data_IF_618772002206
#
_entry.id   IF_618772002206
#
_cell.length_a   1.000
_cell.length_b   1.000
_cell.length_c   1.000
_cell.angle_alpha   90.00
_cell.angle_beta   90.00
_cell.angle_gamma   90.00
#
_symmetry.space_group_name_H-M   'P 1'
#
loop_
_entity.id
_entity.type
_entity.pdbx_description
1 polymer ?
#
# COMPACT_ATOMS: atom_id res chain seq x y z
N UNK A 1 -9.69 10.16 12.65
CA UNK A 1 -8.44 9.45 12.43
C UNK A 1 -7.35 10.20 13.34
N UNK A 2 -6.71 9.92 14.00
CA UNK A 2 -5.60 10.61 14.85
C UNK A 2 -4.49 10.48 13.96
N UNK A 3 -3.46 11.59 14.49
CA UNK A 3 -2.34 11.53 13.83
C UNK A 3 -1.55 10.12 13.80
N UNK A 4 -1.66 9.97 14.46
CA UNK A 4 -1.05 8.24 14.71
C UNK A 4 -1.29 7.12 13.95
N UNK A 5 -2.66 7.32 13.86
CA UNK A 5 -3.69 6.16 13.10
C UNK A 5 -3.29 6.61 11.91
N UNK A 6 -3.67 7.73 11.67
CA UNK A 6 -2.73 8.02 9.83
C UNK A 6 -1.10 7.44 9.68
N UNK A 7 -0.16 8.05 10.27
CA UNK A 7 1.05 7.64 10.48
C UNK A 7 1.14 5.92 10.51
N UNK A 8 0.81 5.22 11.49
CA UNK A 8 0.48 3.91 11.17
C UNK A 8 0.04 3.36 10.26
N UNK A 9 -1.22 3.66 9.35
CA UNK A 9 -1.48 3.29 7.95
C UNK A 9 -0.49 3.65 6.91
N UNK A 10 -0.55 4.67 7.05
CA UNK A 10 1.17 4.91 6.26
C UNK A 10 2.29 4.38 5.80
N UNK A 11 2.60 4.01 7.55
CA UNK A 11 3.87 3.01 7.51
C UNK A 11 3.48 1.56 7.15
N UNK A 12 2.13 1.34 7.50
CA UNK A 12 1.51 -0.23 6.87
C UNK A 12 1.19 -0.36 5.30
N UNK A 13 0.58 0.84 4.90
CA UNK A 13 1.23 0.95 3.17
C UNK A 13 2.41 0.91 2.25
N UNK A 14 3.46 1.21 2.85
CA UNK A 14 4.93 1.51 3.12
C UNK A 14 5.41 0.37 3.19
N UNK A 15 5.21 -0.47 4.13
CA UNK A 15 5.54 -1.90 3.83
C UNK A 15 4.67 -2.66 2.98
N UNK A 16 3.62 -2.65 2.50
CA UNK A 16 3.49 -3.35 1.61
C UNK A 16 3.63 -3.27 -0.02
N UNK A 17 3.82 -2.02 0.06
CA UNK A 17 4.30 -1.18 -1.73
C UNK A 17 5.68 -1.87 -1.42
N UNK A 18 6.56 -1.99 -0.69
CA UNK A 18 8.06 -2.15 -0.46
C UNK A 18 7.87 -3.73 -0.77
N UNK A 19 6.96 -4.56 -0.68
CA UNK A 19 7.13 -5.95 -0.65
C UNK A 19 6.94 -6.65 -1.92
N UNK A 20 6.14 -5.88 -2.69
CA UNK A 20 5.68 -5.70 -3.92
C UNK A 20 6.52 -5.22 -4.63
N UNK A 21 7.73 -3.92 -4.75
CA UNK A 21 9.13 -3.53 -5.37
C UNK A 21 8.09 -2.46 -6.31
N UNK A 22 7.54 -1.52 -5.40
CA UNK A 22 6.34 -0.24 -6.04
C UNK A 22 7.03 0.31 -5.34
N UNK A 23 7.71 0.51 -4.36
CA UNK A 23 8.90 1.50 -3.99
C UNK A 23 10.17 1.10 -3.06
N UNK A 24 10.98 2.17 -3.37
CA UNK A 24 12.15 1.58 -2.48
C UNK A 24 12.67 1.81 -0.97
N UNK A 25 13.67 0.81 -0.57
CA UNK A 25 13.79 0.74 0.81
C UNK A 25 13.72 1.98 1.48
N UNK A 26 13.82 3.02 1.05
CA UNK A 26 14.30 4.54 1.61
C UNK A 26 12.74 5.33 1.68
N UNK A 27 11.98 5.13 0.98
CA UNK A 27 10.45 5.50 1.36
C UNK A 27 9.83 4.74 2.44
N UNK A 28 10.68 3.40 2.76
CA UNK A 28 10.13 2.75 4.29
C UNK A 28 10.62 3.92 4.87
N UNK A 29 12.21 3.89 4.69
CA UNK A 29 12.72 4.80 6.32
C UNK A 29 11.94 6.17 6.28
N UNK A 30 11.46 6.67 5.17
CA UNK A 30 11.00 8.27 5.45
C UNK A 30 10.12 8.13 5.72
N UNK A 31 8.90 7.21 5.92
CA UNK A 31 7.84 6.59 6.64
C UNK A 31 7.72 6.35 7.97
N UNK A 32 8.96 5.79 8.49
CA UNK A 32 9.54 5.61 9.35
C UNK A 32 9.67 6.35 10.65
N UNK A 33 10.31 7.80 9.70
CA UNK A 33 10.92 9.21 10.37
C UNK A 33 9.48 10.12 10.31
N UNK A 34 8.35 9.63 9.35
CA UNK A 34 7.18 10.48 9.60
C UNK A 34 5.86 9.83 10.92
N UNK A 35 6.16 8.57 10.82
CA UNK A 35 5.75 7.80 12.58
C UNK A 35 6.50 8.33 13.71
N UNK A 36 7.71 8.34 13.93
CA UNK A 36 7.94 8.84 14.61
C UNK A 36 7.57 10.78 15.21
N UNK A 37 7.72 11.92 13.96
CA UNK A 37 7.27 13.08 14.15
C UNK A 37 5.37 12.74 14.19
N UNK A 38 4.78 12.27 13.94
CA UNK A 38 3.32 11.79 14.46
C UNK A 38 2.84 10.83 15.44
N UNK A 39 4.09 10.50 16.73
CA UNK A 39 4.16 10.56 18.02
C UNK A 39 4.08 8.95 18.02
N UNK A 40 4.00 7.93 17.11
CA UNK A 40 5.15 6.72 17.32
C UNK A 40 5.90 6.50 17.64
N UNK A 41 5.94 6.14 19.05
CA UNK A 41 7.69 6.07 19.47
C UNK A 41 7.83 4.83 19.89
N UNK A 42 8.05 3.73 19.27
CA UNK A 42 8.66 2.77 19.70
C UNK A 42 10.90 2.69 19.35
N UNK A 43 10.85 1.43 20.27
CA UNK A 43 12.73 1.43 20.22
C UNK A 43 13.17 0.50 18.63
N UNK A 44 12.26 -0.13 18.16
CA UNK A 44 12.93 -0.83 16.37
C UNK A 44 12.40 0.33 15.70
N UNK A 45 11.40 1.20 15.41
CA UNK A 45 11.10 2.24 14.69
C UNK A 45 11.69 3.32 14.85
N UNK A 46 12.59 4.08 16.40
CA UNK A 46 13.99 4.66 16.20
C UNK A 46 14.95 3.99 15.19
N UNK A 47 15.00 2.82 15.57
CA UNK A 47 16.15 2.20 14.33
C UNK A 47 16.24 1.99 13.29
N UNK A 48 14.78 1.73 12.96
CA UNK A 48 14.16 1.91 11.27
C UNK A 48 14.46 3.43 10.80
N UNK A 49 14.01 4.29 11.67
CA UNK A 49 13.96 5.61 10.68
C UNK A 49 15.73 6.16 11.26
N UNK A 50 16.29 5.83 12.09
CA UNK A 50 17.83 6.05 11.85
C UNK A 50 18.64 5.34 10.67
N UNK A 51 17.97 4.69 10.20
CA UNK A 51 19.05 3.77 8.63
C UNK A 51 19.38 5.12 7.70
N UNK A 52 20.14 4.96 7.18
CA UNK A 52 20.62 6.01 6.04
C UNK A 52 20.09 5.18 4.76
N UNK A 53 20.00 6.01 4.13
CA UNK A 53 19.50 5.82 2.32
C UNK A 53 20.62 4.69 1.78
N UNK A 54 21.86 4.69 1.84
CA UNK A 54 23.13 3.58 2.10
C UNK A 54 22.61 2.24 2.60
N UNK A 55 22.25 2.33 3.37
CA UNK A 55 22.05 0.91 4.66
C UNK A 55 20.70 0.47 3.99
N UNK A 56 20.04 1.35 4.18
CA UNK A 56 18.55 1.10 3.43
C UNK A 56 18.19 0.15 2.63
N UNK A 57 18.92 -0.31 1.69
CA UNK A 57 18.77 -1.48 0.67
C UNK A 57 18.85 -3.23 1.15
N UNK A 58 19.94 -2.95 2.28
CA UNK A 58 20.45 -4.38 3.05
C UNK A 58 19.85 -4.56 4.64
N UNK A 59 19.43 -2.98 5.12
CA UNK A 59 19.50 -3.15 6.78
C UNK A 59 17.35 -3.58 6.56
N UNK A 60 16.79 -2.43 5.77
CA UNK A 60 14.86 -2.36 5.72
C UNK A 60 14.76 -3.74 5.95
N UNK A 61 15.28 -5.04 5.45
CA UNK A 61 14.84 -6.44 4.98
C UNK A 61 14.49 -7.13 6.98
N UNK A 62 15.79 -6.33 7.89
CA UNK A 62 15.81 -7.15 8.89
C UNK A 62 15.11 -6.51 9.85
N UNK A 63 15.28 -4.61 9.15
CA UNK A 63 15.07 -3.91 10.72
C UNK A 63 13.46 -3.58 10.62
N UNK A 64 12.64 -4.03 9.44
CA UNK A 64 11.20 -3.78 9.52
C UNK A 64 9.78 -4.22 9.93
N UNK A 65 10.78 -5.64 10.03
CA UNK A 65 9.68 -7.13 10.81
C UNK A 65 9.49 -6.60 12.05
N UNK A 66 10.34 -6.27 12.89
CA UNK A 66 10.06 -6.17 14.60
C UNK A 66 9.68 -4.65 15.00
N UNK A 67 9.99 -3.60 13.84
CA UNK A 67 9.38 -1.99 14.26
C UNK A 67 7.96 -2.45 14.18
N UNK A 68 7.35 -3.60 12.77
CA UNK A 68 5.74 -3.05 12.46
C UNK A 68 5.27 -4.04 13.68
N UNK A 69 5.81 -5.09 14.16
CA UNK A 69 5.29 -5.96 15.11
C UNK A 69 5.06 -5.16 16.76
N UNK A 70 6.03 -4.24 17.06
CA UNK A 70 5.60 -3.17 18.34
C UNK A 70 4.77 -2.17 18.17
N UNK A 71 4.01 -2.26 16.79
CA UNK A 71 2.82 -1.55 16.55
C UNK A 71 1.48 -1.99 16.11
N UNK A 72 2.04 -3.14 16.02
CA UNK A 72 0.90 -3.97 15.89
C UNK A 72 0.40 -4.30 14.75
N UNK A 73 1.14 -3.89 13.69
CA UNK A 73 1.70 -4.11 12.08
C UNK A 73 1.54 -5.38 11.56
N UNK A 74 1.43 -5.57 10.29
CA UNK A 74 1.62 -6.64 9.82
C UNK A 74 2.15 -6.94 8.44
N UNK A 75 3.20 -7.69 8.53
CA UNK A 75 4.37 -7.94 7.21
C UNK A 75 3.74 -8.99 6.82
N UNK A 76 3.34 -8.66 5.84
CA UNK A 76 3.07 -10.09 4.46
C UNK A 76 4.20 -10.89 4.06
N UNK A 77 3.91 -12.09 3.92
CA UNK A 77 4.69 -12.67 3.18
C UNK A 77 5.28 -12.21 1.51
N UNK A 78 6.31 -12.15 0.77
CA UNK A 78 6.73 -12.37 -0.12
C UNK A 78 5.47 -13.05 -0.94
N UNK A 79 4.83 -12.39 -2.34
CA UNK A 79 4.42 -13.36 -3.16
C UNK A 79 2.04 -13.86 -2.22
N UNK A 80 2.14 -13.68 -1.01
CA UNK A 80 1.01 -13.68 -1.14
C UNK A 80 0.23 -12.80 -1.06
N UNK A 81 -0.81 -13.37 -1.21
CA UNK A 81 -2.51 -12.83 -1.87
C UNK A 81 -2.99 -11.79 -0.72
N UNK A 82 -2.90 -11.86 0.10
CA UNK A 82 -2.94 -10.82 1.18
C UNK A 82 -2.19 -9.61 1.32
N UNK A 83 -0.80 -10.19 0.87
CA UNK A 83 0.03 -9.23 0.60
C UNK A 83 0.42 -8.20 -0.73
N UNK A 84 -0.70 -8.81 -1.66
CA UNK A 84 -0.56 -7.96 -3.14
C UNK A 84 -1.84 -7.31 -2.46
N UNK A 85 -3.15 -8.06 -2.18
CA UNK A 85 -4.16 -6.90 -2.20
C UNK A 85 -3.94 -5.48 -0.97
N UNK A 86 -3.00 -6.15 -0.36
CA UNK A 86 -2.83 -4.82 0.70
C UNK A 86 -2.02 -3.62 0.36
N UNK A 87 -1.16 -4.01 -1.29
CA UNK A 87 -0.66 -2.95 -1.82
C UNK A 87 -1.64 -2.17 -2.67
N UNK A 88 -2.66 -3.17 -3.26
CA UNK A 88 -3.56 -2.38 -4.18
C UNK A 88 -4.17 -1.23 -3.25
N UNK A 89 -4.37 -1.66 -1.96
CA UNK A 89 -5.73 -0.77 -0.85
C UNK A 89 -4.44 0.33 -1.20
N UNK A 90 -3.22 0.64 -0.45
CA UNK A 90 -2.14 1.45 -0.17
C UNK A 90 -2.05 2.43 -1.66
N UNK A 91 -1.37 1.70 -2.69
CA UNK A 91 -1.99 2.38 -4.49
C UNK A 91 -2.95 2.86 -4.33
N UNK A 92 -4.54 2.40 -4.27
CA UNK A 92 -5.87 3.27 -4.16
C UNK A 92 -5.58 4.27 -3.29
N UNK A 93 -4.97 4.21 -1.92
CA UNK A 93 -5.17 5.03 -0.82
C UNK A 93 -3.96 6.23 -1.58
N UNK A 94 -3.09 5.89 -2.24
CA UNK A 94 -1.92 7.24 -2.78
C UNK A 94 -2.95 8.10 -3.99
N UNK A 95 -3.33 7.28 -4.98
CA UNK A 95 -4.05 8.10 -6.17
C UNK A 95 -5.28 8.65 -5.43
N UNK A 96 -6.19 8.45 -4.24
CA UNK A 96 -6.68 9.48 -3.44
C UNK A 96 -6.08 10.44 -2.89
N UNK A 97 -5.15 10.46 -1.82
CA UNK A 97 -4.13 11.71 -1.96
C UNK A 97 -3.76 12.34 -2.95
N UNK A 98 -3.97 12.03 -4.39
CA UNK A 98 -3.43 13.15 -5.70
C UNK A 98 -1.95 12.48 -5.75
N UNK A 99 -1.30 11.47 -5.35
CA UNK A 99 -0.35 11.14 -5.68
C UNK A 99 0.02 10.35 -7.19
N UNK A 100 -0.80 9.74 -7.94
CA UNK A 100 -1.08 8.83 -8.52
C UNK A 100 -2.33 9.20 -9.63
N UNK A 101 -2.49 9.31 -10.84
CA UNK A 101 -3.72 9.82 -11.48
C UNK A 101 -4.46 8.54 -11.80
N UNK A 102 -6.08 8.62 -11.93
CA UNK A 102 -6.62 7.23 -12.00
C UNK A 102 -6.21 6.31 -12.84
N UNK A 103 -6.13 7.00 -13.94
CA UNK A 103 -5.43 5.95 -15.21
C UNK A 103 -3.50 5.14 -14.42
N UNK A 104 -2.93 6.17 -13.76
CA UNK A 104 -1.86 5.39 -13.68
C UNK A 104 -1.81 4.47 -12.36
N UNK A 105 -3.17 4.31 -11.35
CA UNK A 105 -3.55 3.27 -11.12
C UNK A 105 -3.97 1.80 -11.09
N UNK A 106 -4.57 1.88 -12.31
CA UNK A 106 -5.44 1.02 -13.42
C UNK A 106 -4.29 0.14 -13.70
N UNK A 107 -3.32 1.17 -14.81
CA UNK A 107 -2.36 0.87 -15.45
C UNK A 107 -1.30 -0.21 -14.69
N UNK A 108 -1.29 0.39 -13.59
CA UNK A 108 -0.06 -0.32 -12.64
C UNK A 108 -0.25 -1.60 -12.38
N UNK A 109 -1.85 -1.78 -11.44
CA UNK A 109 -2.31 -2.98 -11.05
C UNK A 109 -2.53 -3.98 -12.27
N UNK A 110 -3.32 -3.50 -13.53
CA UNK A 110 -3.28 -4.20 -14.69
C UNK A 110 -1.78 -5.17 -14.89
N UNK A 111 -1.16 -4.43 -15.29
CA UNK A 111 0.88 -4.54 -15.63
C UNK A 111 1.21 -5.38 -14.77
N UNK A 112 0.98 -5.40 -13.19
CA UNK A 112 1.34 -6.74 -12.23
C UNK A 112 0.57 -7.48 -11.82
N UNK A 113 -1.12 -7.65 -11.87
CA UNK A 113 -1.49 -8.60 -11.68
C UNK A 113 -2.77 -9.52 -12.73
N UNK A 114 -2.55 -8.69 -13.62
CA UNK A 114 -3.82 -9.10 -14.84
C UNK A 114 -5.02 -9.40 -14.25
N UNK A 115 -5.92 -10.06 -14.59
CA UNK A 115 -6.96 -10.37 -13.75
C UNK A 115 -6.54 -11.38 -12.81
N UNK A 116 -5.40 -11.85 -12.15
CA UNK A 116 -5.61 -13.05 -10.99
C UNK A 116 -6.00 -12.68 -10.24
N UNK A 117 -5.84 -11.77 -9.73
CA UNK A 117 -6.23 -10.65 -8.34
C UNK A 117 -8.03 -10.45 -7.95
N UNK A 118 -8.63 -11.34 -7.72
CA UNK A 118 -10.04 -11.15 -7.44
C UNK A 118 -10.40 -10.04 -6.85
N UNK A 119 -9.52 -9.28 -5.81
CA UNK A 119 -9.54 -7.76 -5.15
C UNK A 119 -9.75 -6.34 -6.38
N UNK A 120 -8.55 -7.01 -7.36
CA UNK A 120 -8.64 -5.79 -8.21
C UNK A 120 -9.08 -5.93 -9.57
N UNK A 121 -10.18 -7.13 -9.53
CA UNK A 121 -10.75 -7.39 -11.15
C UNK A 121 -11.17 -5.87 -12.04
N UNK A 122 -12.18 -5.22 -10.65
CA UNK A 122 -13.12 -4.15 -11.49
C UNK A 122 -11.47 -2.85 -11.66
N UNK A 123 -10.54 -2.84 -11.38
CA UNK A 123 -9.78 -1.86 -12.02
C UNK A 123 -8.89 -2.49 -12.63
N UNK A 124 -9.02 -3.67 -13.24
CA UNK A 124 -8.11 -4.19 -14.36
C UNK A 124 -9.09 -3.89 -15.62
N UNK A 125 -10.31 -4.46 -15.29
CA UNK A 125 -11.49 -3.77 -16.43
C UNK A 125 -11.36 -2.09 -16.74
N UNK A 126 -11.61 -1.57 -16.08
CA UNK A 126 -10.98 0.43 -15.95
C UNK A 126 -9.91 0.34 -17.10
N UNK A 127 -8.94 -0.37 -16.53
CA UNK A 127 -7.90 -0.29 -17.47
C UNK A 127 -7.86 -0.61 -19.13
N UNK A 128 -8.68 -2.20 -19.37
CA UNK A 128 -8.90 -2.14 -20.56
C UNK A 128 -9.97 -1.02 -21.04
N UNK A 129 -11.07 -0.11 -20.53
CA UNK A 129 -12.05 0.76 -20.58
C UNK A 129 -11.10 1.49 -21.08
N UNK A 130 -9.86 2.15 -20.19
CA UNK A 130 -8.98 3.20 -20.91
C UNK A 130 -8.84 2.96 -22.53
N UNK A 131 -7.60 1.84 -22.52
CA UNK A 131 -7.88 1.41 -23.65
C UNK A 131 -8.21 1.29 -25.18
N UNK A 132 -9.68 1.61 -25.09
CA UNK A 132 -10.81 0.99 -25.33
C UNK A 132 -11.80 2.51 -25.71
N UNK A 133 -11.71 3.85 -25.40
CA UNK A 133 -11.61 5.08 -24.98
C UNK A 133 -11.75 5.49 -26.80
N UNK A 134 -12.46 5.90 -27.49
CA UNK A 134 -12.43 6.86 -28.60
C UNK A 134 -12.51 8.97 -28.28
N UNK A 135 -11.73 9.64 -28.88
CA UNK A 135 -11.23 10.59 -28.63
C UNK A 135 -12.67 11.31 -28.10
N UNK A 136 -12.69 11.56 -26.85
CA UNK A 136 -13.79 12.23 -25.54
C UNK A 136 -13.62 12.63 -24.30
N UNK A 137 -13.36 13.96 -23.97
CA UNK A 137 -13.13 14.45 -22.48
C UNK A 137 -14.57 13.86 -21.72
N UNK A 138 -16.04 13.40 -22.32
CA UNK A 138 -17.29 13.04 -21.35
C UNK A 138 -16.58 11.43 -20.83
N UNK A 139 -16.23 10.72 -21.62
CA UNK A 139 -15.76 9.27 -21.79
C UNK A 139 -14.91 9.19 -20.55
N UNK A 140 -14.09 9.77 -20.92
CA UNK A 140 -12.43 10.14 -19.90
C UNK A 140 -12.94 10.18 -18.41
N UNK A 141 -13.72 11.58 -18.03
CA UNK A 141 -14.45 11.73 -16.97
C UNK A 141 -15.59 10.78 -16.33
N UNK A 142 -16.04 9.94 -16.81
CA UNK A 142 -16.83 8.72 -16.75
C UNK A 142 -15.87 7.80 -15.77
N UNK A 143 -14.68 7.29 -16.62
CA UNK A 143 -14.04 6.24 -16.25
C UNK A 143 -13.34 6.55 -15.35
N UNK A 144 -12.52 7.52 -15.28
CA UNK A 144 -12.03 8.56 -14.05
C UNK A 144 -12.56 8.82 -12.68
N UNK A 145 -14.11 8.78 -12.91
CA UNK A 145 -15.27 8.87 -11.41
C UNK A 145 -15.11 7.16 -11.04
N UNK A 146 -14.78 6.42 -12.11
CA UNK A 146 -15.40 4.96 -11.31
C UNK A 146 -13.96 4.61 -11.23
N UNK A 147 -13.30 4.66 -11.60
CA UNK A 147 -11.51 4.34 -11.05
C UNK A 147 -11.49 5.50 -9.58
N UNK A 148 -11.99 6.26 -9.41
CA UNK A 148 -12.14 6.89 -8.21
C UNK A 148 -13.57 6.27 -6.77
N UNK A 149 -14.60 5.80 -7.53
CA UNK A 149 -15.23 5.29 -6.62
C UNK A 149 -15.06 4.04 -6.50
N UNK A 150 -13.83 3.07 -7.00
CA UNK A 150 -13.56 1.78 -6.98
C UNK A 150 -12.18 1.85 -5.55
N UNK A 151 -11.46 2.70 -6.26
CA UNK A 151 -10.32 3.35 -5.30
C UNK A 151 -10.68 3.68 -3.63
N UNK A 152 -11.92 4.10 -3.35
CA UNK A 152 -12.70 4.82 -2.28
C UNK A 152 -12.97 3.52 -1.33
N UNK A 153 -14.12 2.52 -2.12
CA UNK A 153 -14.25 1.26 -1.55
C UNK A 153 -13.04 0.61 -0.88
N UNK A 154 -12.03 0.38 -2.18
CA UNK A 154 -10.49 -0.84 -2.03
C UNK A 154 -10.01 -0.07 -0.48
N UNK A 155 -9.62 1.50 -0.25
CA UNK A 155 -9.47 2.03 0.93
C UNK A 155 -9.90 2.17 2.01
N UNK A 156 -11.24 1.87 2.23
CA UNK A 156 -12.51 1.71 3.40
C UNK A 156 -12.34 0.45 4.14
N UNK A 157 -11.77 -0.46 3.42
CA UNK A 157 -11.71 -1.50 4.09
C UNK A 157 -10.38 -2.12 5.04
N UNK A 158 -10.40 -1.84 6.55
CA UNK A 158 -9.68 -2.22 7.39
C UNK A 158 -8.70 -3.34 6.87
N UNK A 159 -7.21 -3.33 6.97
CA UNK A 159 -6.39 -4.54 6.60
C UNK A 159 -6.77 -5.92 8.12
N UNK A 160 -7.96 -6.45 7.64
CA UNK A 160 -8.54 -7.62 9.02
C UNK A 160 -6.80 -8.33 9.59
N UNK A 161 -6.66 -8.22 10.86
CA UNK A 161 -5.61 -8.31 11.53
C UNK A 161 -6.12 -9.82 11.06
N UNK A 162 -4.99 -10.68 10.43
CA UNK A 162 -4.82 -12.33 11.02
C UNK A 162 -5.14 -12.93 12.33
N UNK A 163 -6.52 -13.59 12.81
CA UNK A 163 -6.70 -14.05 13.61
C UNK A 163 -5.47 -14.79 14.11
N UNK A 164 -4.57 -14.93 15.69
CA UNK A 164 -3.90 -15.22 16.26
C UNK A 164 -4.62 -17.01 16.28
N UNK A 165 -3.97 -18.13 15.51
CA UNK A 165 -4.27 -19.33 15.49
C UNK A 165 -3.59 -19.65 16.87
N UNK A 166 -4.93 -20.21 17.53
CA UNK A 166 -4.83 -20.93 18.59
C UNK A 166 -4.26 -22.36 18.82
N UNK A 167 -2.76 -22.40 19.06
CA UNK A 167 -1.91 -23.79 19.46
C UNK A 167 -3.05 -24.35 19.98
N UNK A 168 -3.25 -25.84 20.18
CA UNK A 168 -3.78 -27.19 20.91
C UNK A 168 -2.87 -27.53 21.52
N UNK A 169 -3.21 -27.49 22.86
CA UNK A 169 -2.17 -27.79 24.23
C UNK A 169 -1.74 -29.47 24.20
#
# INVERSE_FOLDING_TARGET
MTSTEAAAIALQDHAALWRVGEISASEVVDSACDALVAGLDTPNLRILAACTRAEANYDVHDLLPPALAELGLTLHPVGSEAGQEAAVRALARRMLAGELKPWELTFRIHRRYGHELPLAERLVELDDEYGMLEDGDEALAQVDAEVTAEARRLAAHPTVPAEPTASPG
#
